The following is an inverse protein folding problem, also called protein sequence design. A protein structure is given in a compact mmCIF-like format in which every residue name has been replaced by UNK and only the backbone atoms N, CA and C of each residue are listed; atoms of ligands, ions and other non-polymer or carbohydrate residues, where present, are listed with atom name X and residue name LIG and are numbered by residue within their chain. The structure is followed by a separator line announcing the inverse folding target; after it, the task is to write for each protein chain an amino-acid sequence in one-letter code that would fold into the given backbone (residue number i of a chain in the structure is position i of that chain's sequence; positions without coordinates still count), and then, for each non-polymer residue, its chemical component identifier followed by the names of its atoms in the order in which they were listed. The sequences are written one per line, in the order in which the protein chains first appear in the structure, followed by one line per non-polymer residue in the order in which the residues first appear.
data_IF_550019529755
#
_entry.id   IF_550019529755
#
_cell.length_a   1.000
_cell.length_b   1.000
_cell.length_c   1.000
_cell.angle_alpha   90.00
_cell.angle_beta   90.00
_cell.angle_gamma   90.00
#
_symmetry.space_group_name_H-M   'P 1'
#
loop_
_entity.id
_entity.type
_entity.pdbx_description
1 polymer ?
#
# COMPACT_ATOMS: atom_id res chain seq x y z
N UNK A 1 -5.00 16.51 -4.68
CA UNK A 1 -4.25 15.06 -5.29
C UNK A 1 -3.34 14.47 -3.91
N UNK A 2 -4.13 13.11 -3.64
CA UNK A 2 -4.00 12.37 -2.71
C UNK A 2 -3.04 11.12 -3.36
N UNK A 3 -1.94 10.94 -3.31
CA UNK A 3 -1.21 9.81 -3.49
C UNK A 3 -0.10 9.26 -2.80
N UNK A 4 0.81 7.92 -2.63
CA UNK A 4 1.42 7.25 -2.14
C UNK A 4 2.76 6.89 -3.05
N UNK A 5 3.85 7.04 -2.24
CA UNK A 5 4.89 6.36 -3.05
C UNK A 5 5.75 4.82 -2.94
N UNK A 6 5.79 4.43 -3.90
CA UNK A 6 5.77 2.88 -3.41
C UNK A 6 7.57 2.38 -4.19
N UNK A 7 8.22 1.45 -3.27
CA UNK A 7 9.53 1.96 -3.67
C UNK A 7 10.16 0.31 -3.38
N UNK A 8 11.00 -0.35 -4.33
CA UNK A 8 11.58 -1.19 -3.82
C UNK A 8 12.92 -1.82 -4.42
N UNK A 9 13.68 -1.80 -3.55
CA UNK A 9 15.02 -1.30 -3.56
C UNK A 9 15.80 -2.34 -5.03
N UNK A 10 15.77 -3.80 -4.73
CA UNK A 10 16.29 -4.22 -5.50
C UNK A 10 15.89 -4.50 -7.44
N UNK A 11 14.82 -4.20 -7.35
CA UNK A 11 14.03 -3.93 -8.79
C UNK A 11 14.07 -2.81 -9.43
N UNK A 12 14.68 -1.39 -8.04
CA UNK A 12 14.64 -0.31 -8.63
C UNK A 12 13.47 0.37 -8.84
N UNK A 13 12.14 -0.53 -8.74
CA UNK A 13 10.88 0.40 -8.39
C UNK A 13 11.18 1.65 -8.17
N UNK A 14 10.26 2.52 -8.34
CA UNK A 14 9.73 3.54 -7.63
C UNK A 14 8.92 4.47 -8.58
N UNK A 15 7.65 4.06 -7.98
CA UNK A 15 6.37 4.90 -8.58
C UNK A 15 5.61 5.32 -7.85
N UNK A 16 4.66 6.75 -8.11
CA UNK A 16 3.41 7.10 -7.33
C UNK A 16 2.47 6.95 -8.11
N UNK A 17 1.23 6.32 -7.03
CA UNK A 17 0.44 6.02 -7.51
C UNK A 17 -0.56 7.07 -6.93
N UNK A 18 -1.60 7.26 -7.74
CA UNK A 18 -2.81 8.12 -7.61
C UNK A 18 -3.51 7.88 -6.55
N UNK A 19 -4.11 8.34 -5.54
CA UNK A 19 -5.61 7.48 -5.25
C UNK A 19 -6.44 8.24 -5.33
N UNK A 20 -7.69 7.34 -5.64
CA UNK A 20 -9.09 7.68 -6.31
C UNK A 20 -10.18 7.68 -4.97
N UNK A 21 -10.48 9.37 -4.35
CA UNK A 21 -11.01 9.10 -3.52
C UNK A 21 -12.61 9.38 -3.73
N UNK A 22 -12.83 9.32 -5.20
CA UNK A 22 -14.17 9.69 -5.68
C UNK A 22 -14.63 8.08 -5.48
N UNK A 23 -13.88 7.37 -5.86
CA UNK A 23 -13.86 5.32 -5.90
C UNK A 23 -13.66 4.60 -5.42
N UNK A 24 -13.11 5.44 -3.70
CA UNK A 24 -12.89 4.32 -2.91
C UNK A 24 -12.83 5.23 -1.49
N UNK A 25 -13.32 6.07 -1.13
CA UNK A 25 -13.30 7.07 -0.01
C UNK A 25 -12.60 6.70 1.29
N UNK A 26 -13.15 4.67 2.11
CA UNK A 26 -12.43 4.76 3.13
C UNK A 26 -11.24 4.17 3.35
N UNK A 27 -10.67 3.33 1.73
CA UNK A 27 -9.38 2.89 1.34
C UNK A 27 -8.38 4.13 1.62
N UNK A 28 -9.02 5.16 0.66
CA UNK A 28 -7.90 6.34 1.05
C UNK A 28 -8.06 7.21 2.51
N UNK A 29 -9.08 7.26 3.13
CA UNK A 29 -8.81 7.64 4.48
C UNK A 29 -7.86 6.36 5.19
N UNK A 30 -8.02 5.26 5.10
CA UNK A 30 -7.48 4.18 5.67
C UNK A 30 -6.11 4.10 5.34
N UNK A 31 -5.85 3.94 4.16
CA UNK A 31 -3.87 4.32 3.62
C UNK A 31 -3.44 5.60 3.75
N UNK A 32 -3.74 6.82 3.97
CA UNK A 32 -3.57 8.27 4.84
C UNK A 32 -2.70 7.82 6.10
N UNK A 33 -3.91 7.68 7.06
CA UNK A 33 -3.93 7.14 8.44
C UNK A 33 -2.43 6.22 8.92
N UNK A 34 -2.71 5.15 7.93
CA UNK A 34 -1.75 4.21 7.78
C UNK A 34 -0.57 4.54 7.71
N UNK A 35 -0.39 5.33 6.29
CA UNK A 35 0.77 5.78 5.73
C UNK A 35 1.59 6.93 6.20
N UNK A 36 0.59 7.17 7.77
CA UNK A 36 1.42 8.51 8.18
C UNK A 36 2.77 8.73 8.46
N UNK A 37 3.63 7.35 8.49
CA UNK A 37 4.61 7.13 8.25
C UNK A 37 5.09 6.41 7.60
N UNK A 38 6.36 6.52 7.13
CA UNK A 38 7.24 5.20 6.22
C UNK A 38 6.91 4.08 6.86
N UNK A 39 6.76 3.08 5.87
CA UNK A 39 6.45 1.31 5.86
C UNK A 39 7.36 0.69 5.37
N UNK A 40 7.75 -0.38 5.81
CA UNK A 40 8.70 -1.72 4.79
C UNK A 40 7.23 -2.89 4.95
N UNK A 41 6.81 -3.63 3.89
CA UNK A 41 6.02 -4.16 3.93
C UNK A 41 6.92 -5.22 3.06
N UNK A 42 6.33 -6.93 3.50
CA UNK A 42 7.06 -7.48 2.43
C UNK A 42 6.43 -7.84 1.46
N UNK A 43 6.38 -7.66 0.16
CA UNK A 43 6.06 -7.73 -1.19
C UNK A 43 6.11 -9.65 -1.62
N UNK A 44 5.05 -9.73 -1.98
CA UNK A 44 4.61 -11.16 -2.39
C UNK A 44 4.38 -11.27 -4.08
N UNK A 45 5.42 -11.97 -4.55
CA UNK A 45 4.84 -12.49 -5.88
C UNK A 45 3.84 -13.48 -6.19
N UNK A 46 2.43 -12.73 -6.87
CA UNK A 46 1.32 -13.73 -7.08
C UNK A 46 1.44 -14.80 -7.73
N UNK A 47 1.30 -15.75 -7.61
CA UNK A 47 1.29 -17.01 -8.78
C UNK A 47 0.21 -17.32 -9.35
N UNK A 48 -1.12 -17.27 -9.17
CA UNK A 48 -2.47 -17.32 -10.42
C UNK A 48 -2.93 -16.07 -10.54
N UNK A 49 -2.53 -14.66 -9.89
CA UNK A 49 -3.37 -14.13 -10.29
C UNK A 49 -2.92 -12.63 -11.61
N UNK A 50 -1.56 -14.01 -12.24
CA UNK A 50 -0.82 -12.64 -13.33
C UNK A 50 -0.20 -12.00 -12.46
N UNK A 51 0.38 -10.87 -12.98
CA UNK A 51 1.24 -9.69 -12.95
C UNK A 51 0.95 -8.93 -11.88
N UNK A 52 1.37 -9.77 -10.24
CA UNK A 52 0.83 -9.32 -9.39
C UNK A 52 1.74 -9.16 -8.18
N UNK A 53 1.91 -7.76 -7.37
CA UNK A 53 2.57 -8.35 -6.08
C UNK A 53 1.73 -7.60 -5.05
N UNK A 54 1.20 -8.87 -4.11
CA UNK A 54 0.68 -8.22 -3.01
C UNK A 54 1.54 -7.90 -1.76
N UNK A 55 0.98 -7.45 -1.24
CA UNK A 55 1.59 -6.28 0.22
C UNK A 55 0.90 -6.51 1.81
N UNK A 56 1.04 -7.44 1.79
CA UNK A 56 -0.15 -8.08 2.95
C UNK A 56 0.14 -7.25 4.38
N UNK A 57 -0.78 -6.17 4.97
CA UNK A 57 -0.87 -5.54 6.35
C UNK A 57 -0.69 -6.21 7.27
N UNK A 58 0.80 -6.39 7.96
CA UNK A 58 0.76 -6.96 9.41
C UNK A 58 -0.29 -6.55 10.16
N UNK A 59 -0.79 -8.20 11.05
CA UNK A 59 -2.22 -7.65 11.49
C UNK A 59 -1.69 -6.52 13.11
N UNK A 60 -0.42 -6.92 13.04
CA UNK A 60 -0.20 -6.10 14.48
C UNK A 60 0.04 -4.78 13.99
N UNK A 61 0.27 -4.19 13.47
CA UNK A 61 -0.13 -2.83 12.59
C UNK A 61 -1.70 -2.22 12.42
N UNK A 62 -2.27 -3.00 12.61
CA UNK A 62 -3.87 -2.60 12.77
C UNK A 62 -4.44 -2.45 14.16
N UNK A 63 -3.85 -3.08 15.21
CA UNK A 63 -3.93 -3.15 16.58
C UNK A 63 -4.03 -1.54 16.72
N UNK A 64 -5.19 -1.46 17.25
CA UNK A 64 -6.20 -0.19 17.72
C UNK A 64 -6.85 0.65 16.66
N UNK A 65 -7.14 -0.12 15.62
CA UNK A 65 -7.71 0.39 14.32
C UNK A 65 -9.41 -0.28 14.53
N UNK A 66 -10.19 0.30 15.32
CA UNK A 66 -11.60 -0.33 15.52
C UNK A 66 -12.62 0.77 14.56
#
# INVERSE_FOLDING_TARGET
MTSIRITEPRSKLSVTALLLPEKAPENVAFLGAYLGRPRIIPGIHAMWTGPEISCPVPAADLAGQA
#
